data_IF_131303846295
#
_entry.id   IF_131303846295
#
_cell.length_a   1.000
_cell.length_b   1.000
_cell.length_c   1.000
_cell.angle_alpha   90.00
_cell.angle_beta   90.00
_cell.angle_gamma   90.00
#
_symmetry.space_group_name_H-M   'P 1'
#
loop_
_entity.id
_entity.type
_entity.pdbx_description
1 polymer ?
#
# COMPACT_ATOMS: atom_id res chain seq x y z
N UNK A 1 24.04 4.35 26.09
CA UNK A 1 23.51 5.24 24.82
C UNK A 1 23.20 4.23 23.97
N UNK A 2 21.24 4.30 24.29
CA UNK A 2 20.47 3.44 23.48
C UNK A 2 19.54 3.96 21.93
N UNK A 3 20.69 3.41 21.29
CA UNK A 3 20.80 4.02 19.78
C UNK A 3 19.86 2.67 18.87
N UNK A 4 18.67 2.40 19.85
CA UNK A 4 17.04 2.25 18.90
C UNK A 4 16.81 3.07 18.08
N UNK A 5 18.00 3.79 16.98
CA UNK A 5 16.91 4.14 15.84
C UNK A 5 15.94 3.46 15.25
N UNK A 6 15.27 2.90 15.31
CA UNK A 6 14.37 2.03 14.97
C UNK A 6 13.84 3.01 13.61
N UNK A 7 14.18 3.20 12.24
CA UNK A 7 13.87 3.44 11.43
C UNK A 7 12.13 3.47 11.01
N UNK A 8 11.34 4.55 11.71
CA UNK A 8 10.01 4.07 11.77
C UNK A 8 9.43 3.52 10.00
N UNK A 9 9.86 3.76 8.65
CA UNK A 9 9.44 3.61 7.99
C UNK A 9 9.76 1.75 7.52
N UNK A 10 10.76 1.04 8.42
CA UNK A 10 10.63 -0.32 8.18
C UNK A 10 9.55 -1.29 8.79
N UNK A 11 8.90 -2.05 8.21
CA UNK A 11 7.92 -2.89 8.77
C UNK A 11 8.12 -4.35 8.86
N UNK A 12 7.85 -5.11 9.24
CA UNK A 12 7.84 -6.55 9.74
C UNK A 12 6.65 -7.22 9.08
N UNK A 13 6.69 -8.93 9.10
CA UNK A 13 5.35 -9.13 8.55
C UNK A 13 4.04 -8.78 9.99
N UNK A 14 4.35 -8.60 10.36
CA UNK A 14 3.64 -8.37 11.91
C UNK A 14 2.72 -6.78 11.75
N UNK A 15 3.11 -6.59 10.66
CA UNK A 15 2.89 -4.94 10.65
C UNK A 15 1.54 -4.73 9.20
N UNK A 16 1.18 -4.13 9.30
CA UNK A 16 -0.30 -3.76 8.71
C UNK A 16 0.66 -3.40 7.29
N UNK A 17 -0.13 -4.05 6.34
CA UNK A 17 0.55 -3.72 4.62
C UNK A 17 0.21 -3.54 3.67
N UNK A 18 0.33 -2.08 3.40
CA UNK A 18 -0.63 -1.31 2.24
C UNK A 18 -0.08 -1.15 1.04
N UNK A 19 -0.72 -1.27 -0.18
CA UNK A 19 0.18 -0.50 -1.57
C UNK A 19 0.34 0.85 -1.22
N UNK A 20 0.74 1.32 -2.36
CA UNK A 20 0.59 2.74 -2.38
C UNK A 20 -0.11 3.38 -2.90
N UNK A 21 -1.03 2.45 -3.82
CA UNK A 21 -2.44 3.22 -4.28
C UNK A 21 -3.39 3.27 -3.08
N UNK A 22 -3.34 2.09 -2.66
CA UNK A 22 -4.46 1.83 -1.20
C UNK A 22 -3.92 2.84 0.01
N UNK A 23 -3.13 2.91 -0.11
CA UNK A 23 -2.10 4.53 1.03
C UNK A 23 -2.75 5.98 0.74
N UNK A 24 -2.73 6.26 -0.73
CA UNK A 24 -3.26 7.07 -1.69
C UNK A 24 -4.92 7.84 -1.08
N UNK A 25 -5.59 6.45 -1.24
CA UNK A 25 -7.10 6.16 -1.44
C UNK A 25 -7.59 6.43 -0.09
N UNK A 26 -6.32 6.19 1.10
CA UNK A 26 -7.09 6.32 2.58
C UNK A 26 -6.76 7.71 2.73
N UNK A 27 -5.83 8.05 2.61
CA UNK A 27 -5.25 9.56 3.14
C UNK A 27 -6.46 10.56 2.10
N UNK A 28 -6.87 10.59 1.44
CA UNK A 28 -8.13 11.00 0.65
C UNK A 28 -9.21 10.92 1.19
N UNK A 29 -9.63 10.27 2.01
CA UNK A 29 -10.52 10.42 2.95
C UNK A 29 -10.63 10.67 4.38
N UNK A 30 -9.53 11.05 4.56
CA UNK A 30 -9.08 11.65 6.19
C UNK A 30 -9.12 13.55 6.22
N UNK A 31 -9.62 13.79 7.08
CA UNK A 31 -9.77 15.17 7.25
C UNK A 31 -8.89 15.51 8.39
N UNK A 32 -7.78 16.60 8.56
CA UNK A 32 -6.39 16.84 9.42
C UNK A 32 -6.91 17.21 10.12
N UNK A 33 -8.48 18.42 10.68
CA UNK A 33 -9.02 18.74 11.38
C UNK A 33 -9.38 17.98 12.74
N UNK A 34 -9.94 16.74 12.28
CA UNK A 34 -9.83 15.49 12.83
C UNK A 34 -8.86 14.80 13.84
N UNK A 35 -7.98 14.82 13.40
CA UNK A 35 -6.77 14.50 14.13
C UNK A 35 -5.91 15.10 15.03
N UNK A 36 -5.68 14.47 16.31
CA UNK A 36 -4.83 14.66 17.04
C UNK A 36 -3.31 15.24 16.79
N UNK A 37 -2.70 16.14 17.08
CA UNK A 37 -1.50 17.20 16.91
C UNK A 37 -0.38 15.56 16.68
N UNK A 38 -0.24 14.85 17.35
CA UNK A 38 0.46 13.34 17.70
C UNK A 38 -0.23 12.49 16.13
N UNK A 39 -1.26 12.51 15.76
CA UNK A 39 -1.76 11.76 14.95
C UNK A 39 -1.04 12.35 13.57
N UNK A 40 -1.65 13.62 13.35
CA UNK A 40 -1.02 14.70 12.36
C UNK A 40 0.26 14.44 12.27
N UNK A 41 0.98 14.17 12.97
CA UNK A 41 2.94 13.91 13.08
C UNK A 41 2.79 12.96 12.32
N UNK A 42 2.59 11.63 12.64
CA UNK A 42 2.78 10.31 12.13
C UNK A 42 1.79 10.17 10.37
N UNK A 43 1.21 10.57 10.34
CA UNK A 43 0.34 11.34 9.16
C UNK A 43 1.83 11.19 7.88
N UNK A 44 2.12 12.66 8.48
CA UNK A 44 3.50 13.36 8.05
C UNK A 44 4.41 12.62 7.98
N UNK A 45 4.92 11.89 8.77
CA UNK A 45 6.12 11.19 8.53
C UNK A 45 5.76 9.94 7.89
N UNK A 46 4.83 9.10 7.78
CA UNK A 46 4.48 8.08 6.83
C UNK A 46 4.20 8.54 5.61
N UNK A 47 3.84 9.83 5.06
CA UNK A 47 3.74 10.28 3.98
C UNK A 47 5.20 10.97 3.47
N UNK A 48 6.32 10.97 3.98
CA UNK A 48 7.32 11.51 4.04
C UNK A 48 8.12 10.07 3.32
N UNK A 49 8.18 9.36 4.04
CA UNK A 49 8.33 7.93 3.78
C UNK A 49 8.13 7.06 2.55
N UNK A 50 6.63 7.43 2.06
CA UNK A 50 5.71 6.95 1.20
C UNK A 50 6.24 7.76 0.14
N UNK A 51 6.31 8.63 -0.21
CA UNK A 51 6.79 10.03 -1.13
C UNK A 51 7.88 9.35 -1.54
N UNK A 52 9.19 9.26 -0.55
CA UNK A 52 10.63 8.34 -1.51
C UNK A 52 10.23 7.38 -1.90
N UNK A 53 9.38 6.62 -1.11
CA UNK A 53 9.13 5.24 -1.66
C UNK A 53 8.80 5.00 -3.18
N UNK A 54 7.56 6.13 -3.25
CA UNK A 54 7.43 6.29 -4.51
C UNK A 54 8.18 6.82 -5.54
N UNK A 55 8.87 7.83 -5.14
CA UNK A 55 9.79 8.25 -5.89
C UNK A 55 10.89 7.48 -6.55
N UNK A 56 11.30 6.76 -5.81
CA UNK A 56 12.30 5.44 -5.85
C UNK A 56 12.11 3.66 -6.69
N UNK A 57 10.38 3.83 -6.39
CA UNK A 57 9.99 3.01 -7.52
C UNK A 57 10.69 2.76 -8.98
N UNK A 58 10.79 3.56 -9.59
CA UNK A 58 11.27 3.29 -11.20
C UNK A 58 12.97 2.83 -11.22
N UNK A 59 13.58 3.62 -10.37
CA UNK A 59 14.85 2.91 -10.02
C UNK A 59 15.24 1.44 -9.33
N UNK A 60 14.53 1.29 -8.87
CA UNK A 60 14.39 -0.02 -8.42
C UNK A 60 13.85 -1.26 -9.81
N UNK A 61 12.65 -0.58 -10.48
CA UNK A 61 11.75 -1.52 -10.62
C UNK A 61 13.06 -1.44 -12.21
N UNK A 62 14.21 -0.42 -12.91
CA UNK A 62 14.75 -0.39 -14.12
C UNK A 62 15.67 -1.74 -14.39
N UNK A 63 16.58 -2.31 -13.36
CA UNK A 63 16.96 -3.71 -13.86
C UNK A 63 16.41 -4.61 -14.06
N UNK A 64 14.82 -4.94 -13.38
CA UNK A 64 14.15 -6.01 -13.87
C UNK A 64 13.51 -5.78 -15.24
N UNK A 65 13.09 -4.57 -15.44
CA UNK A 65 12.40 -4.11 -16.75
C UNK A 65 13.48 -4.31 -17.60
N UNK A 66 14.80 -3.80 -17.35
CA UNK A 66 15.57 -3.88 -18.69
C UNK A 66 15.84 -5.51 -19.13
N UNK A 67 16.03 -6.67 -17.81
CA UNK A 67 16.07 -7.77 -18.00
C UNK A 67 14.92 -8.65 -19.19
N UNK A 68 13.61 -8.08 -18.23
CA UNK A 68 12.63 -8.74 -19.08
C UNK A 68 11.92 -8.20 -20.42
N UNK A 69 12.40 -6.80 -20.78
CA UNK A 69 12.61 -6.12 -22.15
C UNK A 69 13.78 -6.98 -22.89
N UNK A 70 14.67 -7.30 -22.68
CA UNK A 70 16.04 -8.15 -23.49
C UNK A 70 15.61 -9.66 -23.27
N UNK A 71 14.88 -10.24 -22.75
CA UNK A 71 13.88 -11.72 -22.97
C UNK A 71 12.87 -11.79 -23.90
N UNK A 72 11.99 -10.50 -24.01
CA UNK A 72 10.99 -10.49 -25.22
C UNK A 72 11.63 -9.66 -26.36
N UNK A 73 12.74 -9.19 -26.62
CA UNK A 73 13.16 -8.67 -27.88
C UNK A 73 14.47 -9.33 -28.31
N UNK A 74 15.34 -10.14 -27.22
CA UNK A 74 16.29 -11.09 -27.93
C UNK A 74 17.30 -10.16 -28.40
N UNK A 75 18.31 -10.78 -29.16
CA UNK A 75 19.28 -10.06 -29.33
C UNK A 75 19.85 -9.18 -30.49
N UNK A 76 20.05 -7.72 -29.62
CA UNK A 76 19.99 -6.77 -30.16
C UNK A 76 20.84 -6.66 -32.06
N UNK A 77 20.36 -7.05 -32.76
CA UNK A 77 20.97 -6.78 -34.17
C UNK A 77 21.20 -5.31 -34.77
N UNK A 78 22.30 -4.99 -34.92
CA UNK A 78 23.04 -3.22 -35.89
C UNK A 78 22.07 -3.17 -36.85
N UNK A 79 21.14 -2.25 -36.84
CA UNK A 79 20.14 -1.57 -37.91
C UNK A 79 18.93 -0.49 -37.19
N UNK A 80 18.39 -1.24 -36.14
CA UNK A 80 17.24 -0.64 -35.63
C UNK A 80 16.73 -1.12 -34.17
N UNK A 81 17.76 -1.76 -33.74
CA UNK A 81 17.08 -2.67 -32.60
C UNK A 81 17.07 -1.43 -31.74
N UNK A 82 18.08 -0.49 -31.52
CA UNK A 82 17.78 0.92 -30.33
C UNK A 82 16.31 0.96 -29.94
N UNK A 83 15.53 1.12 -31.08
CA UNK A 83 14.15 1.69 -30.92
C UNK A 83 13.42 0.96 -30.39
N UNK A 84 13.50 -0.11 -30.92
CA UNK A 84 12.71 -2.20 -30.50
C UNK A 84 12.90 -1.63 -29.05
N UNK A 85 14.20 -2.14 -28.65
CA UNK A 85 14.28 -2.28 -27.14
C UNK A 85 14.05 -1.12 -26.48
N UNK A 86 14.30 -0.46 -26.54
CA UNK A 86 14.02 1.02 -25.59
C UNK A 86 12.53 1.43 -25.66
N UNK A 87 11.72 0.84 -26.80
CA UNK A 87 9.96 1.18 -26.65
C UNK A 87 9.75 0.07 -25.92
N UNK A 88 10.08 -0.88 -26.36
CA UNK A 88 9.44 -2.36 -25.46
C UNK A 88 9.89 -1.81 -23.93
N UNK A 89 11.38 -1.50 -23.53
CA UNK A 89 10.92 -0.87 -22.15
C UNK A 89 10.71 0.07 -21.36
N UNK A 90 10.50 1.34 -22.32
CA UNK A 90 9.37 2.50 -21.64
C UNK A 90 8.62 2.23 -21.67
N UNK A 91 7.88 1.78 -23.06
CA UNK A 91 6.28 1.88 -23.33
C UNK A 91 5.67 0.71 -22.32
N UNK A 92 5.97 -0.55 -22.38
CA UNK A 92 5.73 -1.84 -22.05
C UNK A 92 5.96 -2.11 -20.47
N UNK A 93 7.32 -2.34 -20.78
CA UNK A 93 7.85 -3.54 -19.17
C UNK A 93 8.15 -2.33 -18.27
N UNK A 94 8.10 -1.25 -18.71
CA UNK A 94 8.43 -0.39 -17.32
C UNK A 94 7.60 0.13 -16.58
N UNK A 95 6.92 0.55 -17.49
CA UNK A 95 4.89 0.99 -16.60
C UNK A 95 4.73 -0.37 -15.65
N UNK A 96 5.03 -1.53 -16.66
CA UNK A 96 4.23 -2.57 -15.79
C UNK A 96 4.60 -3.04 -14.48
N UNK A 97 6.28 -2.82 -14.94
CA UNK A 97 6.93 -3.39 -13.31
C UNK A 97 6.74 -2.23 -12.76
N UNK A 98 6.65 -0.96 -13.02
CA UNK A 98 6.53 -0.03 -11.66
C UNK A 98 4.76 -0.10 -11.45
N UNK A 99 3.78 -0.29 -12.22
CA UNK A 99 2.24 -0.62 -11.76
C UNK A 99 2.57 -1.67 -11.04
N UNK A 100 3.06 -2.94 -10.88
CA UNK A 100 3.19 -4.06 -10.18
C UNK A 100 4.27 -3.46 -8.70
N UNK A 101 4.84 -3.10 -9.08
CA UNK A 101 5.79 -2.35 -7.39
C UNK A 101 4.67 -1.28 -6.73
N UNK A 102 4.41 0.08 -7.40
CA UNK A 102 2.63 0.44 -7.02
C UNK A 102 1.60 -0.50 -6.07
N UNK A 103 1.51 -1.35 -6.64
CA UNK A 103 0.24 -1.87 -6.17
C UNK A 103 0.81 -3.73 -5.48
N UNK A 104 1.75 -3.75 -5.07
CA UNK A 104 2.30 -4.67 -4.52
C UNK A 104 1.88 -4.30 -2.61
N UNK A 105 1.77 -4.87 -1.51
CA UNK A 105 1.47 -4.45 -0.20
C UNK A 105 2.86 -4.70 0.41
N UNK A 106 3.19 -2.97 1.01
CA UNK A 106 4.12 -3.04 1.59
C UNK A 106 4.07 -3.20 3.43
N UNK A 107 4.11 -3.90 3.90
CA UNK A 107 4.06 -3.79 5.51
C UNK A 107 5.02 -2.63 6.13
N UNK A 108 4.44 -1.76 7.01
CA UNK A 108 5.55 -0.45 7.51
C UNK A 108 4.79 -0.69 8.84
N UNK A 109 5.76 -0.68 9.65
CA UNK A 109 5.19 -0.01 11.39
C UNK A 109 4.11 1.09 11.40
N UNK A 110 4.39 2.55 10.36
CA UNK A 110 3.37 3.26 10.70
C UNK A 110 1.98 3.27 10.63
N UNK A 111 1.77 2.27 9.25
CA UNK A 111 0.66 1.55 9.28
C UNK A 111 -0.19 1.21 10.81
N UNK A 112 0.48 0.47 10.92
CA UNK A 112 -0.19 -0.05 12.34
C UNK A 112 -0.44 0.76 13.39
N UNK A 113 0.85 1.34 13.71
CA UNK A 113 0.67 2.27 14.50
C UNK A 113 -0.45 3.78 14.36
N UNK A 114 -0.71 4.21 13.44
CA UNK A 114 -2.06 4.68 12.78
C UNK A 114 -3.33 3.87 12.98
N UNK A 115 -3.52 2.81 12.40
CA UNK A 115 -4.77 1.84 11.89
C UNK A 115 -4.95 1.59 13.37
N UNK A 116 -4.11 0.90 13.83
CA UNK A 116 -4.04 -0.17 15.22
C UNK A 116 -4.06 1.05 16.37
N UNK A 117 -3.84 2.23 16.47
CA UNK A 117 -3.90 2.46 17.80
C UNK A 117 -5.48 2.32 18.54
N UNK A 118 -5.59 2.59 19.89
CA UNK A 118 -6.49 2.30 20.67
C UNK A 118 -7.04 3.95 20.88
N UNK A 119 -6.49 5.30 20.21
CA UNK A 119 -6.88 6.37 20.29
C UNK A 119 -7.90 6.95 19.52
N UNK A 120 -9.05 8.01 19.72
CA UNK A 120 -9.78 8.60 18.91
C UNK A 120 -9.22 8.61 17.79
N UNK A 121 -7.98 9.01 17.72
CA UNK A 121 -7.50 8.79 15.73
C UNK A 121 -7.55 7.52 15.49
N UNK A 122 -6.97 6.46 15.91
CA UNK A 122 -7.01 5.02 15.34
C UNK A 122 -8.64 4.96 15.20
N UNK A 123 -9.56 5.18 16.40
CA UNK A 123 -11.06 5.08 15.60
C UNK A 123 -11.68 5.53 14.96
N UNK A 124 -11.02 6.81 14.59
CA UNK A 124 -11.70 8.27 13.43
C UNK A 124 -11.51 7.44 12.15
N UNK A 125 -10.06 7.00 11.83
CA UNK A 125 -9.26 6.59 10.86
C UNK A 125 -9.92 5.22 10.17
N UNK A 126 -10.43 4.19 11.10
CA UNK A 126 -10.65 2.50 11.23
C UNK A 126 -12.18 3.22 10.22
N UNK A 127 -13.05 3.70 11.15
CA UNK A 127 -14.38 4.08 10.85
C UNK A 127 -14.65 5.39 9.54
N UNK A 128 -13.34 6.07 9.20
CA UNK A 128 -13.42 6.74 7.85
C UNK A 128 -13.13 5.70 6.75
N UNK A 129 -12.62 5.18 6.62
CA UNK A 129 -11.85 3.95 5.88
C UNK A 129 -12.94 3.14 5.41
N UNK A 130 -13.34 2.74 6.81
CA UNK A 130 -14.68 1.45 6.49
C UNK A 130 -16.06 2.66 6.06
N UNK A 131 -16.23 3.40 6.31
CA UNK A 131 -17.46 4.03 5.60
C UNK A 131 -17.42 4.73 4.21
N UNK A 132 -15.86 5.10 3.77
CA UNK A 132 -15.19 5.47 2.26
C UNK A 132 -14.94 4.82 1.01
N UNK A 133 -14.07 3.78 1.94
CA UNK A 133 -13.25 2.85 1.39
C UNK A 133 -13.31 1.83 1.70
N UNK A 134 -14.90 0.82 1.49
CA UNK A 134 -15.42 -0.31 2.21
C UNK A 134 -14.44 -1.38 1.78
N UNK A 135 -14.23 -1.60 0.37
CA UNK A 135 -12.84 -2.69 -0.36
C UNK A 135 -11.84 -2.47 0.26
N UNK A 136 -11.36 -1.63 0.68
CA UNK A 136 -9.69 -1.28 1.06
C UNK A 136 -10.10 -1.88 2.69
N UNK A 137 -11.06 -1.46 3.28
CA UNK A 137 -11.57 -1.82 5.17
C UNK A 137 -11.77 -3.43 4.87
N UNK A 138 -12.31 -3.87 3.72
CA UNK A 138 -12.39 -5.50 3.72
C UNK A 138 -11.05 -6.31 3.89
N UNK A 139 -10.16 -5.42 2.73
CA UNK A 139 -8.88 -6.24 2.80
C UNK A 139 -8.41 -5.81 4.32
N UNK A 140 -8.41 -4.94 4.89
CA UNK A 140 -6.96 -4.42 5.85
C UNK A 140 -8.29 -4.83 6.96
N UNK A 141 -9.36 -5.33 7.23
CA UNK A 141 -10.19 -6.16 8.33
C UNK A 141 -9.61 -7.31 8.52
N UNK A 142 -9.45 -8.49 7.62
CA UNK A 142 -9.00 -9.48 7.39
C UNK A 142 -7.52 -9.74 7.65
N UNK A 143 -6.50 -8.52 7.53
CA UNK A 143 -5.35 -8.34 7.64
C UNK A 143 -4.72 -8.64 9.20
N UNK A 144 -6.09 -7.69 9.76
CA UNK A 144 -6.26 -7.27 11.48
C UNK A 144 -6.44 -8.81 11.90
N UNK A 145 -7.68 -9.24 11.71
CA UNK A 145 -8.33 -10.16 12.35
C UNK A 145 -6.86 -11.59 12.17
N UNK A 146 -6.72 -11.49 11.03
CA UNK A 146 -5.44 -12.13 10.97
C UNK A 146 -4.02 -12.81 11.87
N UNK A 147 -3.72 -10.78 11.98
CA UNK A 147 -2.88 -10.59 13.54
C UNK A 147 -3.30 -10.72 14.34
N UNK A 148 -4.25 -10.72 14.84
CA UNK A 148 -5.25 -10.90 16.43
C UNK A 148 -4.99 -9.35 16.83
N UNK A 149 -4.96 -8.51 16.54
CA UNK A 149 -6.04 -7.15 16.82
C UNK A 149 -7.54 -7.60 16.72
N UNK A 150 -7.83 -6.55 17.79
CA UNK A 150 -9.49 -6.72 18.32
C UNK A 150 -9.58 -5.43 18.35
N UNK A 151 -10.83 -4.77 17.35
CA UNK A 151 -11.18 -3.16 17.80
C UNK A 151 -12.88 -3.58 17.53
N UNK A 152 -13.31 -2.42 17.59
CA UNK A 152 -15.00 -2.69 18.09
C UNK A 152 -15.36 -2.48 16.16
N UNK A 153 -14.44 -1.80 15.66
CA UNK A 153 -15.26 -2.10 14.45
C UNK A 153 -14.97 -2.61 13.14
N UNK A 154 -14.32 -3.49 13.85
CA UNK A 154 -14.04 -4.92 13.53
C UNK A 154 -14.95 -5.81 13.49
N UNK A 155 -16.34 -5.29 13.23
CA UNK A 155 -17.67 -5.94 12.91
C UNK A 155 -17.50 -7.17 11.41
N UNK A 156 -16.61 -8.04 11.94
CA UNK A 156 -16.62 -9.73 12.10
C UNK A 156 -17.85 -10.06 12.88
N UNK A 157 -18.84 -10.43 12.60
CA UNK A 157 -19.24 -11.22 13.32
C UNK A 157 -18.64 -12.52 13.70
N UNK A 158 -18.37 -12.35 15.04
CA UNK A 158 -17.36 -13.75 15.94
C UNK A 158 -18.12 -15.05 15.25
N UNK A 159 -19.46 -15.40 14.72
CA UNK A 159 -19.98 -16.03 14.23
C UNK A 159 -19.95 -16.36 12.59
N UNK A 160 -19.46 -15.65 11.93
CA UNK A 160 -18.93 -15.38 10.28
C UNK A 160 -18.15 -16.38 9.91
N UNK A 161 -17.75 -17.57 9.02
CA UNK A 161 -16.81 -18.43 9.30
C UNK A 161 -16.06 -17.72 8.07
N UNK A 162 -16.33 -17.17 7.25
CA UNK A 162 -15.56 -16.39 6.23
C UNK A 162 -15.84 -15.46 5.65
N UNK A 163 -14.31 -14.57 4.87
CA UNK A 163 -14.54 -13.39 4.63
C UNK A 163 -15.11 -13.24 3.23
N UNK A 164 -16.26 -12.39 3.19
CA UNK A 164 -17.07 -12.37 1.54
C UNK A 164 -16.00 -11.87 0.09
N UNK A 165 -16.22 -12.32 -0.61
CA UNK A 165 -15.48 -12.41 -1.27
C UNK A 165 -15.15 -10.79 -2.49
N UNK A 166 -14.28 -10.97 -2.99
CA UNK A 166 -13.95 -9.42 -3.92
C UNK A 166 -14.82 -9.17 -4.80
N UNK A 167 -15.86 -10.12 -5.40
CA UNK A 167 -16.69 -9.61 -6.30
C UNK A 167 -17.84 -8.77 -5.47
N UNK A 168 -17.73 -7.23 -6.28
CA UNK A 168 -18.45 -6.27 -6.04
C UNK A 168 -20.11 -6.54 -6.25
N UNK A 169 -20.83 -7.17 -5.21
CA UNK A 169 -21.88 -7.17 -5.86
C UNK A 169 -22.64 -6.38 -7.23
N UNK A 170 -23.37 -6.23 -7.93
CA UNK A 170 -23.34 -5.27 -8.93
C UNK A 170 -24.76 -5.00 -8.19
N UNK A 171 -24.97 -3.92 -8.11
CA UNK A 171 -26.09 -3.26 -7.52
C UNK A 171 -27.51 -3.41 -7.77
N UNK A 172 -28.33 -4.29 -6.65
CA UNK A 172 -29.43 -4.70 -7.28
C UNK A 172 -30.39 -3.23 -6.97
N UNK A 173 -30.88 -2.77 -8.14
CA UNK A 173 -31.95 -1.72 -8.02
C UNK A 173 -33.18 -2.43 -8.08
#
# INVERSE_FOLDING_TARGET
>A
MDNNYHFWGNGDRQDVSLSYEDYYSILDCLLDEKLSPQGLMKFKNLHEVSMYGVSYVPLYCFPVAYGISHMLTGKVRRGHSGYRNLFSLMSVVLPFTCWYAYTTPIPRRLYTEIICSNNADGAYVRNRIKQQKPGIWRKLSQQLYNKNFRFPELNQDLTATEFPLDYVAPHKF
#
